data_IF_484089881032
#
_entry.id   IF_484089881032
#
_cell.length_a   1.000
_cell.length_b   1.000
_cell.length_c   1.000
_cell.angle_alpha   90.00
_cell.angle_beta   90.00
_cell.angle_gamma   90.00
#
_symmetry.space_group_name_H-M   'P 1'
#
loop_
_entity.id
_entity.type
_entity.pdbx_description
1 polymer ?
#
# COMPACT_ATOMS: atom_id res chain seq x y z
N UNK A 1 3.25 12.99 -20.57
CA UNK A 1 1.55 13.27 -19.63
C UNK A 1 2.06 14.16 -18.40
N UNK A 2 2.37 12.90 -17.12
CA UNK A 2 2.54 12.96 -15.71
C UNK A 2 3.62 14.11 -16.06
N UNK A 3 4.74 13.79 -16.99
CA UNK A 3 5.71 14.92 -16.61
C UNK A 3 5.53 16.63 -17.13
N UNK A 4 4.96 16.34 -18.32
CA UNK A 4 4.29 17.58 -18.56
C UNK A 4 3.67 18.46 -17.73
N UNK A 5 2.82 18.07 -16.83
CA UNK A 5 1.87 18.53 -16.47
C UNK A 5 2.94 19.05 -14.88
N UNK A 6 3.46 17.85 -14.50
CA UNK A 6 4.44 18.30 -13.05
C UNK A 6 5.13 19.41 -13.50
N UNK A 7 5.99 19.63 -14.66
CA UNK A 7 6.28 20.91 -15.58
C UNK A 7 5.22 22.03 -14.97
N UNK A 8 4.46 21.95 -15.33
CA UNK A 8 3.16 23.42 -15.22
C UNK A 8 3.12 23.53 -14.22
N UNK A 9 3.23 22.65 -12.99
CA UNK A 9 3.04 23.18 -11.57
C UNK A 9 4.32 23.81 -11.24
N UNK A 10 5.02 24.14 -11.76
CA UNK A 10 5.92 24.93 -11.49
C UNK A 10 7.29 24.30 -10.82
N UNK A 11 7.69 22.85 -11.17
CA UNK A 11 8.69 21.65 -10.79
C UNK A 11 9.75 21.87 -11.66
N UNK A 12 10.74 23.15 -11.58
CA UNK A 12 11.81 23.06 -12.50
C UNK A 12 12.23 21.64 -12.58
N UNK A 13 13.28 21.68 -13.54
CA UNK A 13 14.12 20.80 -14.10
C UNK A 13 15.50 20.43 -13.01
N UNK A 14 15.18 19.87 -12.45
CA UNK A 14 16.07 19.14 -11.44
C UNK A 14 17.02 18.20 -11.81
N UNK A 15 18.01 18.63 -12.01
CA UNK A 15 19.14 17.43 -13.04
C UNK A 15 19.21 15.81 -12.35
N UNK A 16 18.44 15.76 -11.05
CA UNK A 16 18.15 14.19 -10.81
C UNK A 16 17.40 14.21 -10.05
N UNK A 17 16.09 13.85 -10.28
CA UNK A 17 14.89 13.99 -9.69
C UNK A 17 14.71 12.63 -9.15
N UNK A 18 14.59 12.54 -7.60
CA UNK A 18 14.17 11.44 -6.40
C UNK A 18 12.92 11.27 -6.21
N UNK A 19 12.56 9.65 -6.58
CA UNK A 19 11.36 9.83 -6.40
C UNK A 19 11.32 8.56 -5.15
N UNK A 20 9.98 8.14 -4.13
CA UNK A 20 10.13 6.97 -3.28
C UNK A 20 8.39 6.59 -3.86
N UNK A 21 9.25 5.34 -3.74
CA UNK A 21 7.72 4.04 -4.52
C UNK A 21 7.51 3.37 -3.01
N UNK A 22 6.68 3.04 -2.89
CA UNK A 22 5.86 2.47 -1.58
C UNK A 22 4.56 1.61 -1.91
N UNK A 23 4.96 0.37 -2.16
CA UNK A 23 3.88 -0.38 -2.15
C UNK A 23 3.52 -1.30 -1.38
N UNK A 24 2.26 -1.60 -1.77
CA UNK A 24 0.83 -2.21 -0.93
C UNK A 24 1.39 -2.85 -0.07
N UNK A 25 0.94 -3.54 0.90
CA UNK A 25 1.26 -5.01 1.61
C UNK A 25 0.05 -4.82 3.05
N UNK A 26 -0.94 -4.22 3.13
CA UNK A 26 -1.85 -3.92 4.01
C UNK A 26 -1.17 -2.94 5.24
N UNK A 27 -1.58 -3.21 6.33
CA UNK A 27 -1.61 -2.25 7.43
C UNK A 27 -0.17 -2.65 8.17
N UNK A 28 -0.22 -4.30 8.01
CA UNK A 28 1.59 -4.43 8.25
C UNK A 28 2.58 -4.20 7.44
N UNK A 29 2.51 -4.19 6.14
CA UNK A 29 3.00 -3.79 5.07
C UNK A 29 3.26 -1.98 5.80
N UNK A 30 2.21 -1.68 5.57
CA UNK A 30 2.75 -0.38 5.57
C UNK A 30 3.23 0.26 7.17
N UNK A 31 3.30 -0.92 8.60
CA UNK A 31 3.87 -0.88 9.50
C UNK A 31 5.77 -1.22 9.40
N UNK A 32 5.80 -1.97 8.41
CA UNK A 32 7.19 -1.94 7.82
C UNK A 32 7.89 -1.54 6.82
N UNK A 33 7.10 -0.44 6.57
CA UNK A 33 7.40 0.69 5.55
C UNK A 33 7.67 1.89 6.31
N UNK A 34 7.01 2.48 7.58
CA UNK A 34 7.44 3.03 8.28
C UNK A 34 8.49 2.93 9.57
N UNK A 35 9.03 1.71 10.07
CA UNK A 35 9.80 1.16 10.33
C UNK A 35 11.33 0.90 9.37
N UNK A 36 11.23 0.70 8.20
CA UNK A 36 12.12 0.86 7.34
C UNK A 36 12.69 2.43 7.10
N UNK A 37 11.96 3.09 6.84
CA UNK A 37 11.88 4.51 6.51
C UNK A 37 12.84 5.11 7.50
N UNK A 38 12.19 4.95 9.03
CA UNK A 38 13.04 5.33 10.22
C UNK A 38 14.18 4.93 10.67
N UNK A 39 14.61 3.32 10.10
CA UNK A 39 16.01 3.49 10.04
C UNK A 39 16.57 3.91 9.07
N UNK A 40 16.11 3.91 8.09
CA UNK A 40 16.83 5.11 6.52
C UNK A 40 17.42 6.35 6.85
N UNK A 41 16.26 7.13 7.37
CA UNK A 41 16.44 8.51 7.95
C UNK A 41 17.55 8.57 8.52
N UNK A 42 18.07 7.78 9.58
CA UNK A 42 19.47 7.41 10.14
C UNK A 42 20.34 7.53 9.65
N UNK A 43 20.53 7.44 8.17
CA UNK A 43 22.11 7.39 7.42
C UNK A 43 22.43 9.04 6.79
N UNK A 44 23.51 8.83 7.37
CA UNK A 44 23.75 10.80 6.85
C UNK A 44 24.27 11.07 5.50
N UNK A 45 22.71 12.13 5.09
CA UNK A 45 23.01 12.41 4.06
C UNK A 45 21.64 11.65 3.25
N UNK A 46 20.50 10.92 3.68
CA UNK A 46 19.90 10.14 3.09
C UNK A 46 18.37 10.93 4.33
N UNK A 47 17.11 11.45 3.40
CA UNK A 47 16.23 12.37 4.14
C UNK A 47 14.99 12.12 3.67
N UNK A 48 14.28 11.26 4.20
CA UNK A 48 12.57 10.36 3.48
C UNK A 48 11.59 11.48 2.84
N UNK A 49 12.17 12.81 3.45
CA UNK A 49 11.11 14.06 3.16
C UNK A 49 11.97 14.83 1.79
N UNK A 50 13.25 14.49 1.74
CA UNK A 50 13.52 15.73 0.77
C UNK A 50 13.69 14.78 -0.61
N UNK A 51 12.79 13.74 -0.59
CA UNK A 51 12.39 13.06 -2.34
C UNK A 51 11.30 14.38 -2.91
N UNK A 52 11.78 14.22 -4.51
CA UNK A 52 11.07 15.27 -5.23
C UNK A 52 9.27 15.04 -5.81
N UNK A 53 9.27 13.34 -5.37
CA UNK A 53 8.27 13.23 -5.54
C UNK A 53 8.46 11.50 -4.55
N UNK A 54 6.77 11.06 -4.52
CA UNK A 54 6.15 10.03 -3.51
C UNK A 54 5.51 9.48 -4.58
N UNK A 55 5.47 7.81 -4.78
CA UNK A 55 4.14 7.20 -5.40
C UNK A 55 3.93 5.91 -4.51
N UNK A 56 2.50 5.70 -4.54
CA UNK A 56 2.11 5.06 -3.46
C UNK A 56 0.93 4.14 -4.03
N UNK A 57 0.58 2.87 -3.68
CA UNK A 57 -0.67 2.53 -3.39
C UNK A 57 -1.22 1.23 -2.43
N UNK A 58 -2.05 0.77 -2.43
CA UNK A 58 -2.60 0.39 -0.63
C UNK A 58 -2.13 0.92 0.37
N UNK A 59 -1.48 0.25 1.27
CA UNK A 59 -0.79 1.24 2.17
C UNK A 59 0.22 2.18 1.95
N UNK A 60 1.29 1.89 1.55
CA UNK A 60 2.08 2.20 0.48
C UNK A 60 1.47 4.36 0.02
N UNK A 61 0.15 3.93 -0.17
CA UNK A 61 -0.92 5.41 -0.29
C UNK A 61 -0.52 6.18 1.16
N UNK A 62 -0.78 6.06 2.30
CA UNK A 62 -1.23 6.12 3.52
C UNK A 62 0.88 6.87 3.98
N UNK A 63 1.61 5.68 3.98
CA UNK A 63 2.95 6.22 4.16
C UNK A 63 3.58 7.47 3.09
N UNK A 64 2.91 7.37 1.75
CA UNK A 64 3.50 8.30 0.93
C UNK A 64 3.37 9.75 0.88
N UNK A 65 1.55 9.90 1.26
CA UNK A 65 0.96 10.91 1.62
C UNK A 65 1.50 11.40 2.62
N UNK A 66 1.76 10.81 3.83
CA UNK A 66 2.50 11.28 5.30
C UNK A 66 3.81 11.68 4.96
N UNK A 67 4.60 11.17 3.97
CA UNK A 67 5.96 11.52 3.40
C UNK A 67 6.14 12.90 2.38
N UNK A 68 5.06 12.57 2.13
CA UNK A 68 4.84 14.33 0.68
C UNK A 68 4.52 15.21 1.77
N UNK A 69 3.70 15.21 3.05
CA UNK A 69 2.76 16.32 3.56
C UNK A 69 4.07 16.53 4.62
N UNK A 70 5.44 16.12 4.58
CA UNK A 70 6.56 16.41 5.57
C UNK A 70 6.37 15.50 6.78
N UNK A 71 5.99 14.88 7.35
CA UNK A 71 5.88 13.91 8.25
C UNK A 71 7.29 13.13 8.11
N UNK A 72 8.43 13.22 9.45
CA UNK A 72 9.22 12.35 9.35
C UNK A 72 8.83 11.40 9.82
N UNK A 73 9.81 10.09 9.12
CA UNK A 73 9.77 8.94 10.03
C UNK A 73 10.03 8.43 10.64
N UNK A 74 10.60 9.32 11.59
CA UNK A 74 10.82 8.54 13.07
C UNK A 74 10.14 9.29 13.87
N UNK A 75 9.61 10.08 13.69
CA UNK A 75 8.35 11.23 14.73
C UNK A 75 7.10 9.87 14.33
N UNK A 76 6.82 9.48 12.77
CA UNK A 76 5.49 8.53 13.02
C UNK A 76 6.10 6.87 13.68
N UNK A 77 7.44 7.09 13.47
CA UNK A 77 7.63 5.68 13.82
C UNK A 77 7.43 5.82 15.44
N UNK A 78 8.32 7.13 15.90
CA UNK A 78 7.73 6.90 18.23
C UNK A 78 6.38 7.63 18.45
N UNK A 79 5.47 7.78 17.27
CA UNK A 79 3.83 7.69 17.55
C UNK A 79 3.43 6.12 17.54
N UNK A 80 3.69 5.48 16.57
CA UNK A 80 3.16 4.79 16.41
C UNK A 80 3.92 3.08 17.81
N UNK A 81 5.00 3.27 17.63
CA UNK A 81 5.56 2.40 18.41
C UNK A 81 5.45 2.74 20.19
N UNK A 82 5.26 3.77 20.70
CA UNK A 82 4.84 4.05 21.50
C UNK A 82 3.56 4.45 21.96
N UNK A 83 2.91 4.19 21.01
CA UNK A 83 1.13 4.79 21.22
C UNK A 83 0.67 5.77 22.03
N UNK A 84 1.34 6.84 21.59
CA UNK A 84 1.37 8.16 21.55
C UNK A 84 0.04 8.79 21.58
N UNK A 85 -0.62 9.51 22.25
CA UNK A 85 -1.84 9.97 21.90
C UNK A 85 -1.61 11.31 20.82
N UNK A 86 -1.70 10.90 19.28
CA UNK A 86 -2.00 11.29 18.20
C UNK A 86 -2.75 10.80 17.04
N UNK A 87 -3.40 11.90 16.30
CA UNK A 87 -4.45 11.75 15.26
C UNK A 87 -3.45 10.43 14.23
N UNK A 88 -2.21 10.69 14.15
CA UNK A 88 -1.60 9.73 13.70
C UNK A 88 -1.37 8.38 13.74
N UNK A 89 -1.84 7.85 15.13
CA UNK A 89 -1.56 6.94 15.93
C UNK A 89 -3.12 5.95 15.32
N UNK A 90 -2.39 5.17 14.68
CA UNK A 90 -3.67 4.35 14.07
C UNK A 90 -3.91 3.10 14.55
N UNK A 91 -5.25 3.49 15.35
CA UNK A 91 -5.67 2.79 16.20
C UNK A 91 -7.08 1.58 15.80
N UNK A 92 -6.83 0.38 15.99
CA UNK A 92 -7.98 -0.59 15.53
C UNK A 92 -8.99 -0.10 15.79
N UNK A 93 -9.67 0.94 16.50
CA UNK A 93 -10.75 1.14 16.68
C UNK A 93 -11.57 2.58 15.67
N UNK A 94 -10.34 2.85 15.04
CA UNK A 94 -10.02 3.90 14.17
C UNK A 94 -10.99 3.49 13.18
N UNK A 95 -10.26 2.37 12.46
CA UNK A 95 -10.43 1.66 11.14
C UNK A 95 -11.65 0.57 11.24
N UNK A 96 -12.17 -0.01 12.25
CA UNK A 96 -13.07 -1.13 12.44
C UNK A 96 -14.20 -0.33 13.43
N UNK A 97 -15.04 1.01 12.97
CA UNK A 97 -16.52 0.81 13.70
C UNK A 97 -17.35 -0.32 14.23
N UNK A 98 -17.86 -0.41 14.94
CA UNK A 98 -19.08 -0.83 15.35
C UNK A 98 -20.16 -0.94 14.14
N UNK A 99 -20.05 0.03 13.16
CA UNK A 99 -21.33 -0.06 11.65
C UNK A 99 -20.06 -0.56 10.46
N UNK A 100 -18.96 -1.07 10.63
CA UNK A 100 -18.49 -1.83 9.41
C UNK A 100 -18.08 -3.31 9.51
N UNK A 101 -18.70 -3.73 11.21
CA UNK A 101 -19.18 -5.38 11.66
C UNK A 101 -20.81 -5.10 10.96
N UNK A 102 -21.44 -4.21 11.31
CA UNK A 102 -23.07 -4.22 11.09
C UNK A 102 -23.08 -4.63 9.64
N UNK A 103 -22.21 -3.76 8.61
CA UNK A 103 -22.39 -4.19 7.13
C UNK A 103 -21.96 -5.23 7.13
N UNK A 104 -20.80 -6.06 7.59
CA UNK A 104 -20.32 -7.67 7.53
C UNK A 104 -21.06 -8.40 7.72
N UNK A 105 -22.29 -8.29 8.50
CA UNK A 105 -23.01 -9.30 9.24
C UNK A 105 -24.02 -9.45 8.79
N UNK A 106 -24.74 -8.27 7.50
CA UNK A 106 -25.72 -8.40 7.01
C UNK A 106 -24.98 -8.95 5.53
N UNK A 107 -23.89 -8.72 4.80
CA UNK A 107 -23.49 -9.06 4.02
C UNK A 107 -23.04 -10.45 3.95
N UNK A 108 -22.67 -10.88 5.23
CA UNK A 108 -22.23 -12.42 5.20
C UNK A 108 -24.13 -13.39 5.63
N UNK A 109 -25.49 -12.52 6.48
CA UNK A 109 -26.27 -13.21 6.26
C UNK A 109 -27.24 -12.92 5.08
N UNK A 110 -26.85 -11.68 4.05
CA UNK A 110 -27.74 -12.23 2.80
C UNK A 110 -26.39 -13.39 2.07
N UNK A 111 -25.56 -13.87 2.02
CA UNK A 111 -24.38 -14.59 1.59
C UNK A 111 -25.43 -15.96 1.94
N UNK A 112 -25.43 -15.90 3.23
CA UNK A 112 -25.82 -17.44 3.72
C UNK A 112 -27.29 -17.34 3.41
N UNK A 113 -28.26 -16.87 3.70
CA UNK A 113 -29.60 -16.63 3.43
C UNK A 113 -30.11 -16.93 1.44
N UNK A 114 -28.97 -16.32 0.69
CA UNK A 114 -28.89 -16.70 -0.95
C UNK A 114 -28.59 -17.73 -1.06
N UNK A 115 -27.43 -18.68 -0.27
CA UNK A 115 -27.30 -20.32 -0.64
C UNK A 115 -28.42 -20.93 -0.03
N UNK A 116 -28.89 -20.79 1.29
CA UNK A 116 -29.61 -21.35 1.46
C UNK A 116 -31.41 -21.44 0.77
N UNK A 117 -31.39 -20.34 -0.02
CA UNK A 117 -32.77 -19.99 -0.52
C UNK A 117 -32.63 -20.83 -2.09
N UNK A 118 -31.54 -20.69 -2.68
CA UNK A 118 -31.36 -21.86 -4.04
C UNK A 118 -31.07 -23.30 -3.39
N UNK A 119 -30.57 -23.42 -2.25
CA UNK A 119 -30.33 -24.87 -2.12
C UNK A 119 -31.70 -25.60 -1.79
N UNK A 120 -32.53 -24.76 -1.70
CA UNK A 120 -34.57 -24.98 -1.23
C UNK A 120 -35.29 -24.77 -2.58
N UNK A 121 -34.74 -23.96 -3.45
CA UNK A 121 -35.45 -23.81 -5.01
C UNK A 121 -34.94 -24.66 -5.98
N UNK A 122 -33.18 -25.27 -6.30
CA UNK A 122 -32.56 -26.04 -6.97
C UNK A 122 -32.19 -27.42 -6.81
N UNK A 123 -33.15 -28.25 -6.37
CA UNK A 123 -32.68 -29.37 -5.19
C UNK A 123 -31.95 -30.28 -6.09
N UNK A 124 -31.84 -30.35 -7.45
CA UNK A 124 -31.27 -31.07 -8.58
C UNK A 124 -29.59 -30.61 -8.85
N UNK A 125 -28.95 -29.15 -8.22
CA UNK A 125 -28.06 -28.77 -8.64
C UNK A 125 -26.74 -29.23 -7.96
N UNK A 126 -25.96 -29.78 -8.28
CA UNK A 126 -24.41 -30.09 -7.76
C UNK A 126 -23.83 -29.21 -7.13
N UNK A 127 -23.24 -29.34 -5.94
CA UNK A 127 -22.12 -27.94 -4.98
C UNK A 127 -21.47 -27.05 -5.53
N UNK A 128 -20.77 -27.43 -6.82
CA UNK A 128 -19.89 -26.80 -7.84
C UNK A 128 -20.92 -25.74 -8.68
N UNK A 129 -21.65 -26.41 -8.90
CA UNK A 129 -23.00 -25.17 -9.66
C UNK A 129 -23.56 -24.33 -9.24
N UNK A 130 -23.75 -24.51 -7.57
CA UNK A 130 -24.78 -23.63 -6.68
C UNK A 130 -23.82 -22.62 -6.57
N UNK A 131 -22.39 -22.90 -6.05
CA UNK A 131 -21.34 -22.08 -6.07
C UNK A 131 -21.61 -20.94 -7.41
N UNK A 132 -21.31 -21.41 -8.62
CA UNK A 132 -20.67 -21.15 -9.04
C UNK A 132 -22.10 -19.62 -9.70
N UNK A 133 -22.94 -20.08 -9.66
CA UNK A 133 -24.19 -19.37 -9.53
C UNK A 133 -24.57 -18.73 -8.62
N UNK A 134 -24.31 -18.76 -7.55
CA UNK A 134 -24.57 -17.78 -6.02
C UNK A 134 -23.42 -16.84 -6.38
N UNK A 135 -22.55 -16.51 -7.24
CA UNK A 135 -21.59 -15.60 -7.31
C UNK A 135 -21.86 -14.49 -7.57
N UNK A 136 -23.22 -14.15 -7.92
CA UNK A 136 -23.72 -12.98 -8.49
C UNK A 136 -24.49 -12.39 -7.38
N UNK A 137 -24.95 -13.19 -6.09
CA UNK A 137 -25.23 -13.06 -5.25
C UNK A 137 -24.63 -13.04 -3.62
N UNK A 138 -23.36 -13.06 -4.24
CA UNK A 138 -22.24 -12.59 -3.52
C UNK A 138 -22.47 -11.06 -2.95
N UNK A 139 -21.91 -10.38 -1.80
CA UNK A 139 -21.74 -9.03 -1.66
C UNK A 139 -20.61 -8.45 -2.34
N UNK A 140 -20.12 -7.61 -2.82
CA UNK A 140 -18.68 -6.91 -3.38
C UNK A 140 -17.82 -6.98 -2.85
N UNK A 141 -17.86 -7.08 -1.34
CA UNK A 141 -16.98 -6.96 -0.56
C UNK A 141 -17.70 -6.88 0.81
N UNK A 142 -16.27 -8.02 2.00
CA UNK A 142 -17.21 -7.79 3.36
C UNK A 142 -17.47 -6.23 4.41
N UNK A 143 -16.18 -5.10 3.85
CA UNK A 143 -15.98 -4.36 4.56
C UNK A 143 -16.28 -3.35 3.98
N UNK A 144 -16.45 -1.79 4.51
CA UNK A 144 -16.70 -0.16 3.76
C UNK A 144 -14.96 0.12 4.34
N UNK A 145 -14.18 0.77 3.22
CA UNK A 145 -13.03 1.82 3.48
C UNK A 145 -13.68 3.23 3.66
N UNK A 146 -15.20 3.39 3.95
CA UNK A 146 -15.33 5.05 4.46
C UNK A 146 -14.99 5.02 6.01
N UNK A 147 -14.75 4.24 6.78
CA UNK A 147 -14.38 4.23 8.12
C UNK A 147 -12.87 5.01 7.58
N UNK A 148 -11.89 4.32 6.63
CA UNK A 148 -10.24 4.28 6.55
C UNK A 148 -10.41 5.94 6.14
N UNK A 149 -11.06 6.30 5.30
CA UNK A 149 -11.30 7.31 4.53
C UNK A 149 -11.39 9.07 5.44
N UNK A 150 -12.58 8.40 6.27
CA UNK A 150 -12.80 9.38 7.09
C UNK A 150 -11.90 9.60 8.78
N UNK A 151 -11.12 8.27 8.64
CA UNK A 151 -10.12 8.18 9.87
C UNK A 151 -9.00 9.32 8.65
N UNK A 152 -8.31 8.81 7.90
CA UNK A 152 -7.48 9.60 6.92
C UNK A 152 -7.59 11.14 7.21
N UNK A 153 -8.57 11.05 6.58
CA UNK A 153 -8.91 13.02 6.46
C UNK A 153 -8.96 13.89 8.13
N UNK A 154 -9.71 12.94 8.70
CA UNK A 154 -9.51 13.66 10.16
C UNK A 154 -8.33 13.91 10.99
N UNK A 155 -7.16 12.83 10.65
CA UNK A 155 -6.09 13.02 11.21
C UNK A 155 -5.15 13.86 10.49
N UNK A 156 -6.05 13.50 9.00
CA UNK A 156 -4.38 14.82 8.41
C UNK A 156 -5.28 16.34 8.67
N UNK A 157 -6.20 16.61 8.71
CA UNK A 157 -6.42 17.33 9.18
C UNK A 157 -6.40 17.79 10.59
N UNK A 158 -6.50 17.13 11.38
CA UNK A 158 -6.22 17.48 12.99
C UNK A 158 -4.50 17.66 13.24
N UNK A 159 -3.77 17.74 12.40
CA UNK A 159 -2.61 17.43 12.13
C UNK A 159 -1.93 18.72 11.16
N UNK A 160 -2.68 19.29 11.00
CA UNK A 160 -2.57 20.74 9.83
C UNK A 160 -2.09 20.37 8.73
N UNK A 161 -2.36 19.12 8.38
CA UNK A 161 -1.83 18.77 6.87
C UNK A 161 -2.70 18.94 5.86
N UNK A 162 -2.11 19.04 5.05
CA UNK A 162 -2.90 18.89 3.07
C UNK A 162 -3.48 17.48 3.49
N UNK A 163 -4.77 17.63 3.06
CA UNK A 163 -6.18 16.71 1.94
C UNK A 163 -5.73 16.91 0.46
N UNK A 164 -5.21 17.78 0.18
CA UNK A 164 -5.12 18.09 -1.13
C UNK A 164 -4.13 17.71 -2.00
N UNK A 165 -4.25 17.28 -3.37
CA UNK A 165 -2.69 17.07 -4.09
C UNK A 165 -1.84 17.88 -4.06
N UNK A 166 -2.67 19.38 -4.26
CA UNK A 166 -2.12 20.81 -4.36
C UNK A 166 -1.33 21.13 -3.57
N UNK A 167 -1.96 20.80 -2.35
CA UNK A 167 -1.24 21.57 -1.09
C UNK A 167 -0.23 20.65 -0.42
N UNK A 168 0.00 19.87 -0.82
CA UNK A 168 1.22 19.20 -0.34
C UNK A 168 2.71 20.14 -0.46
N UNK A 169 3.42 19.91 0.56
CA UNK A 169 4.56 20.30 0.10
C UNK A 169 5.56 19.21 -0.91
N UNK A 170 5.50 18.34 -1.53
CA UNK A 170 5.94 17.62 -2.20
C UNK A 170 5.09 16.85 -3.23
N UNK A 171 5.11 16.45 -4.75
CA UNK A 171 4.21 15.82 -4.79
C UNK A 171 3.92 14.14 -5.25
N UNK A 172 2.65 14.11 -4.54
CA UNK A 172 2.04 12.35 -3.99
C UNK A 172 1.50 12.09 -5.77
N UNK A 173 1.76 10.90 -5.54
CA UNK A 173 1.11 10.20 -6.91
C UNK A 173 0.07 8.53 -6.39
N UNK A 174 -0.90 8.68 -6.16
CA UNK A 174 -1.36 7.38 -5.91
C UNK A 174 -2.21 6.44 -6.75
N UNK A 175 -1.55 5.38 -6.89
CA UNK A 175 -2.20 4.65 -8.43
C UNK A 175 -3.35 3.76 -7.36
N UNK A 176 -4.60 3.36 -8.58
CA UNK A 176 -5.73 2.63 -8.24
C UNK A 176 -5.76 2.02 -9.38
N UNK A 177 -7.10 0.68 -9.06
CA UNK A 177 -7.49 0.29 -10.71
C UNK A 177 -9.05 0.56 -11.03
N UNK A 178 -9.42 1.34 -12.20
CA UNK A 178 -10.68 1.19 -11.91
C UNK A 178 -11.20 0.31 -12.89
N UNK A 179 -12.23 -0.52 -11.87
CA UNK A 179 -12.83 -1.90 -12.07
C UNK A 179 -13.75 -1.99 -13.20
N UNK A 180 -14.12 -1.19 -13.89
CA UNK A 180 -15.14 -1.10 -14.62
C UNK A 180 -14.72 -1.06 -16.26
N UNK A 181 -13.83 0.00 -16.49
CA UNK A 181 -12.98 0.09 -17.31
C UNK A 181 -11.52 -0.44 -17.49
N UNK A 182 -11.38 -1.69 -16.87
CA UNK A 182 -9.87 -2.30 -16.31
C UNK A 182 -8.34 -1.79 -16.47
N UNK A 183 -8.07 -0.91 -16.00
CA UNK A 183 -6.94 0.03 -16.61
C UNK A 183 -6.65 1.03 -14.66
N UNK A 184 -5.49 1.13 -14.81
CA UNK A 184 -4.74 2.09 -14.21
C UNK A 184 -5.20 3.22 -14.27
N UNK A 185 -5.57 3.94 -12.80
CA UNK A 185 -5.57 5.23 -12.96
C UNK A 185 -4.28 5.55 -11.76
N UNK A 186 -4.58 6.96 -11.87
CA UNK A 186 -3.68 7.82 -11.00
C UNK A 186 -4.15 9.34 -10.37
N UNK A 187 -4.31 9.04 -9.34
CA UNK A 187 -4.59 10.35 -8.47
C UNK A 187 -3.32 11.30 -8.13
N UNK A 188 -3.91 12.33 -7.77
CA UNK A 188 -3.13 13.07 -8.13
C UNK A 188 -2.22 13.57 -9.41
N UNK A 189 -2.99 13.61 -10.22
CA UNK A 189 -2.41 14.01 -11.81
C UNK A 189 -3.32 14.22 -12.43
N UNK A 190 -3.48 14.86 -13.46
CA UNK A 190 -4.44 14.57 -14.86
C UNK A 190 -6.16 15.30 -14.02
N UNK A 191 -7.17 14.80 -14.58
CA UNK A 191 -8.49 15.35 -13.62
C UNK A 191 -8.88 14.28 -13.06
N UNK A 192 -7.54 13.92 -12.34
CA UNK A 192 -7.90 13.34 -11.11
C UNK A 192 -6.95 13.74 -9.75
N UNK A 193 -6.82 15.13 -10.29
CA UNK A 193 -5.85 15.72 -9.38
C UNK A 193 -6.40 16.38 -7.68
N UNK A 194 -8.20 16.80 -8.21
CA UNK A 194 -9.20 17.35 -7.80
C UNK A 194 -9.54 16.21 -6.67
N UNK A 195 -9.09 15.00 -6.69
CA UNK A 195 -10.09 14.34 -5.62
C UNK A 195 -9.18 14.21 -4.32
N UNK A 196 -9.79 14.49 -3.07
CA UNK A 196 -8.80 14.34 -1.92
C UNK A 196 -8.32 13.03 -2.02
N UNK A 197 -7.10 13.88 -1.19
CA UNK A 197 -6.02 12.36 -0.72
C UNK A 197 -6.63 10.94 -0.08
N UNK A 198 -7.42 11.59 0.91
CA UNK A 198 -8.09 10.27 1.93
C UNK A 198 -8.79 9.69 0.79
N UNK A 199 -9.50 10.14 -0.02
CA UNK A 199 -10.63 9.22 -1.00
C UNK A 199 -9.46 8.74 -1.71
N UNK A 200 -8.43 9.11 -2.54
CA UNK A 200 -7.59 8.10 -3.13
C UNK A 200 -6.84 7.51 -2.55
N UNK A 201 -6.55 7.30 -0.96
CA UNK A 201 -6.29 6.28 -0.14
C UNK A 201 -7.56 5.06 -0.14
N UNK A 202 -8.20 5.84 -0.19
CA UNK A 202 -9.28 4.60 0.13
C UNK A 202 -9.73 3.66 -1.06
N UNK A 203 -9.57 4.24 -2.14
CA UNK A 203 -9.66 3.63 -3.66
C UNK A 203 -8.77 2.71 -3.47
N UNK A 204 -7.41 3.62 -3.51
CA UNK A 204 -6.18 2.55 -3.70
C UNK A 204 -5.77 0.95 -2.81
N UNK A 205 -6.29 1.11 -1.39
CA UNK A 205 -7.14 0.16 -0.30
C UNK A 205 -7.86 -0.72 -0.55
N UNK A 206 -8.73 -1.18 -1.79
CA UNK A 206 -9.61 -1.39 -1.67
C UNK A 206 -9.39 -3.10 -2.14
N UNK A 207 -9.18 -3.56 -1.19
CA UNK A 207 -8.40 -5.47 -1.78
C UNK A 207 -9.79 -5.86 -2.22
N UNK A 208 -10.00 -6.77 -3.35
CA UNK A 208 -10.55 -7.60 -3.69
C UNK A 208 -10.98 -8.83 -2.82
N UNK A 209 -12.37 -8.90 -2.76
CA UNK A 209 -13.11 -9.99 -1.90
C UNK A 209 -13.06 -9.80 -0.67
N UNK A 210 -11.82 -8.48 0.14
CA UNK A 210 -12.15 -7.97 1.37
C UNK A 210 -12.70 -6.73 1.30
N UNK A 211 -12.59 -5.76 0.97
CA UNK A 211 -13.19 -4.62 0.97
C UNK A 211 -14.30 -4.53 -0.46
N UNK A 212 -15.09 -3.91 -0.31
CA UNK A 212 -16.37 -3.28 -1.67
C UNK A 212 -15.21 -2.46 -2.22
N UNK A 213 -15.46 -2.09 -3.97
CA UNK A 213 -15.03 -1.56 -4.56
C UNK A 213 -15.32 -0.01 -3.67
N UNK A 214 -14.28 0.91 -3.93
CA UNK A 214 -14.44 2.47 -3.64
C UNK A 214 -14.80 3.41 -4.51
N UNK A 215 -16.33 3.97 -4.12
CA UNK A 215 -16.83 4.89 -5.07
C UNK A 215 -16.14 6.34 -5.24
N UNK A 216 -16.04 6.49 -6.28
CA UNK A 216 -15.35 8.37 -6.61
C UNK A 216 -16.28 8.78 -7.34
N UNK A 217 -17.02 9.23 -7.32
CA UNK A 217 -17.82 10.33 -8.89
C UNK A 217 -18.64 9.38 -9.64
N UNK A 218 -18.80 8.00 -9.01
CA UNK A 218 -19.52 7.34 -10.10
C UNK A 218 -19.03 6.12 -10.87
N UNK A 219 -17.97 6.16 -10.34
CA UNK A 219 -16.67 4.93 -10.89
C UNK A 219 -16.18 4.25 -9.61
N UNK A 220 -16.22 2.50 -9.99
CA UNK A 220 -15.86 1.92 -8.93
C UNK A 220 -14.61 1.83 -9.09
N UNK A 221 -13.65 1.90 -7.68
CA UNK A 221 -11.96 1.69 -7.92
C UNK A 221 -11.85 0.49 -7.06
N UNK A 222 -10.59 -0.23 -7.20
CA UNK A 222 -9.67 -1.52 -6.17
C UNK A 222 -8.45 -1.39 -6.48
N UNK A 223 -7.82 -2.30 -5.32
CA UNK A 223 -6.24 -1.71 -4.56
C UNK A 223 -5.60 -1.49 -6.04
N UNK A 224 -4.53 -0.24 -6.14
CA UNK A 224 -3.54 -0.38 -6.98
C UNK A 224 -2.48 -1.50 -7.23
N UNK A 225 -2.29 -2.30 -6.23
CA UNK A 225 -1.56 -3.41 -6.89
C UNK A 225 -2.24 -4.55 -6.92
N UNK A 226 -3.12 -4.62 -7.88
CA UNK A 226 -4.21 -5.81 -9.03
C UNK A 226 -3.27 -5.38 -10.43
N UNK A 227 -2.67 -6.14 -10.46
CA UNK A 227 -2.29 -6.30 -11.71
C UNK A 227 -0.94 -5.64 -11.90
N UNK A 228 -0.67 -4.44 -10.48
CA UNK A 228 0.56 -3.89 -10.93
C UNK A 228 1.24 -3.97 -9.25
N UNK A 229 2.18 -3.40 -9.21
CA UNK A 229 3.26 -3.61 -7.95
C UNK A 229 4.30 -2.39 -8.08
N UNK A 230 3.98 -2.06 -7.09
CA UNK A 230 5.06 -0.56 -6.56
C UNK A 230 5.04 0.84 -7.28
N UNK A 231 4.00 0.48 -8.54
CA UNK A 231 4.47 1.80 -9.76
C UNK A 231 5.43 2.65 -9.70
N UNK A 232 6.78 1.82 -9.88
CA UNK A 232 7.59 2.63 -10.21
C UNK A 232 8.06 3.35 -11.43
N UNK A 233 7.61 2.42 -12.46
CA UNK A 233 7.24 3.32 -13.65
C UNK A 233 6.59 5.10 -14.25
N UNK A 234 5.65 4.95 -13.04
CA UNK A 234 4.87 6.16 -12.42
C UNK A 234 6.06 7.80 -12.59
N UNK A 235 7.16 6.93 -11.48
CA UNK A 235 8.20 7.77 -11.11
C UNK A 235 8.92 8.29 -11.80
N UNK A 236 9.70 7.18 -12.95
CA UNK A 236 10.27 6.94 -14.61
C UNK A 236 9.71 7.88 -15.48
N UNK A 237 8.73 7.91 -15.41
CA UNK A 237 7.43 8.77 -16.51
C UNK A 237 7.49 10.32 -15.80
N UNK A 238 7.38 10.22 -14.69
CA UNK A 238 7.49 11.53 -14.00
C UNK A 238 9.28 12.40 -13.81
N UNK A 239 10.26 11.37 -14.55
CA UNK A 239 11.37 12.23 -14.91
C UNK A 239 12.70 11.55 -14.21
N UNK A 240 12.23 11.04 -12.69
CA UNK A 240 12.61 10.54 -11.73
C UNK A 240 14.39 9.63 -12.42
N UNK A 241 15.19 10.12 -11.70
CA UNK A 241 16.69 9.07 -12.05
C UNK A 241 17.06 8.61 -11.12
N UNK A 242 16.63 8.71 -10.05
CA UNK A 242 16.78 8.43 -8.73
C UNK A 242 15.52 7.56 -7.47
N UNK A 243 15.19 6.26 -7.62
CA UNK A 243 14.50 5.38 -7.19
C UNK A 243 15.01 4.98 -5.70
N UNK A 244 14.23 5.06 -5.13
CA UNK A 244 13.70 4.28 -3.53
C UNK A 244 12.39 3.90 -3.54
N UNK A 245 12.27 2.31 -3.55
CA UNK A 245 11.55 1.67 -3.55
C UNK A 245 11.01 0.57 -2.27
N UNK A 246 10.15 0.86 -1.83
CA UNK A 246 9.46 -0.38 -0.67
C UNK A 246 8.63 -1.02 -1.00
N UNK A 247 9.06 -2.26 -0.59
CA UNK A 247 8.16 -3.55 -0.93
C UNK A 247 7.90 -4.47 -0.08
N UNK A 248 7.11 -4.36 1.21
CA UNK A 248 6.87 -5.18 2.27
C UNK A 248 6.14 -6.63 1.70
N UNK A 249 5.32 -6.13 0.64
CA UNK A 249 4.62 -7.10 -0.22
C UNK A 249 5.42 -8.40 -0.53
N UNK A 250 6.39 -9.23 0.27
CA UNK A 250 7.26 -10.18 -0.08
C UNK A 250 6.52 -11.64 0.40
N UNK A 251 6.34 -12.80 -0.14
CA UNK A 251 6.04 -14.08 0.25
C UNK A 251 7.01 -14.95 1.08
N UNK A 252 6.02 -14.92 2.41
CA UNK A 252 6.77 -16.56 3.06
C UNK A 252 7.70 -17.27 2.60
N UNK A 253 8.75 -17.93 2.70
CA UNK A 253 9.50 -18.87 2.25
C UNK A 253 9.65 -19.85 3.42
N UNK A 254 8.55 -20.90 3.98
CA UNK A 254 8.75 -21.90 5.02
C UNK A 254 9.52 -22.86 4.59
N UNK A 255 10.82 -22.80 4.25
CA UNK A 255 11.91 -24.04 4.22
C UNK A 255 12.61 -24.51 5.18
N UNK A 256 11.39 -25.35 5.92
CA UNK A 256 11.99 -26.63 6.77
C UNK A 256 12.36 -26.03 7.89
N UNK A 257 11.09 -25.33 8.51
CA UNK A 257 11.17 -24.76 9.87
C UNK A 257 10.08 -25.12 10.93
N UNK A 258 9.97 -25.24 12.25
CA UNK A 258 9.06 -25.16 13.08
C UNK A 258 7.69 -24.02 12.41
N UNK A 259 7.82 -22.99 11.85
CA UNK A 259 6.79 -22.33 11.20
C UNK A 259 5.41 -23.41 10.74
N UNK A 260 4.18 -22.77 11.49
CA UNK A 260 3.14 -23.30 10.88
C UNK A 260 2.72 -23.38 9.32
N UNK A 261 2.66 -24.52 8.68
CA UNK A 261 2.67 -24.43 6.98
C UNK A 261 1.23 -23.50 6.94
N UNK A 262 1.49 -22.63 5.75
CA UNK A 262 0.17 -21.56 5.01
C UNK A 262 -1.19 -22.29 4.91
N UNK A 263 -1.29 -23.58 4.78
CA UNK A 263 -2.45 -24.34 4.53
C UNK A 263 -3.25 -24.26 6.07
N UNK A 264 -2.38 -24.05 7.34
CA UNK A 264 -3.00 -24.30 8.22
C UNK A 264 -4.08 -23.31 8.57
N UNK A 265 -3.45 -21.64 8.09
CA UNK A 265 -4.57 -20.48 8.10
C UNK A 265 -5.53 -20.60 7.11
N UNK A 266 -5.94 -21.61 6.80
CA UNK A 266 -7.16 -21.29 5.49
C UNK A 266 -7.05 -20.83 4.64
N UNK A 267 -7.93 -20.53 3.60
CA UNK A 267 -8.56 -19.78 2.20
C UNK A 267 -7.95 -18.49 2.70
N UNK A 268 -7.78 -18.00 3.63
CA UNK A 268 -7.17 -16.36 3.91
C UNK A 268 -5.57 -16.48 3.17
N UNK A 269 -5.07 -17.49 4.51
CA UNK A 269 -3.27 -17.38 4.14
C UNK A 269 -3.41 -17.58 2.78
N UNK A 270 -4.16 -18.84 2.19
CA UNK A 270 -3.36 -19.32 1.11
C UNK A 270 -3.48 -17.84 -0.06
N UNK A 271 -4.57 -17.03 -0.01
CA UNK A 271 -4.62 -16.36 -1.12
C UNK A 271 -4.31 -14.81 -0.98
N UNK A 272 -3.45 -14.51 0.35
CA UNK A 272 -2.73 -13.68 0.77
C UNK A 272 -1.44 -14.36 0.49
N UNK A 273 -1.14 -15.41 0.80
CA UNK A 273 0.63 -15.90 0.10
C UNK A 273 0.60 -15.58 -1.05
N UNK A 274 -0.27 -16.15 -2.33
CA UNK A 274 -0.21 -16.46 -3.72
C UNK A 274 -0.78 -14.73 -4.14
N UNK A 275 -1.28 -13.99 -3.75
CA UNK A 275 -0.76 -12.60 -3.57
C UNK A 275 -0.09 -11.85 -3.69
N UNK A 276 0.99 -12.34 -2.92
CA UNK A 276 2.34 -11.82 -2.56
C UNK A 276 3.03 -12.43 -3.49
N UNK A 277 3.12 -13.22 -3.73
CA UNK A 277 3.77 -14.23 -5.00
C UNK A 277 3.40 -13.82 -5.96
N UNK A 278 2.57 -13.40 -6.86
CA UNK A 278 2.03 -12.73 -7.69
C UNK A 278 2.78 -10.96 -8.03
N UNK A 279 2.57 -10.31 -6.58
CA UNK A 279 2.82 -9.34 -6.18
C UNK A 279 4.45 -8.48 -6.38
N UNK A 280 5.16 -10.04 -6.17
CA UNK A 280 6.46 -9.99 -6.07
C UNK A 280 7.20 -9.71 -7.39
N UNK A 281 6.48 -11.44 -8.19
CA UNK A 281 6.17 -11.02 -9.50
C UNK A 281 6.57 -10.15 -10.62
N UNK A 282 5.51 -9.69 -10.54
CA UNK A 282 5.28 -7.71 -11.04
C UNK A 282 5.84 -7.06 -10.47
N UNK A 283 6.56 -6.86 -9.40
CA UNK A 283 7.40 -5.87 -9.02
C UNK A 283 9.11 -6.57 -9.84
N UNK A 284 9.47 -7.52 -9.63
CA UNK A 284 10.16 -7.78 -10.34
C UNK A 284 10.64 -7.43 -11.78
N UNK A 285 9.46 -8.08 -12.48
CA UNK A 285 9.42 -7.46 -14.02
C UNK A 285 9.21 -6.23 -14.25
N UNK A 286 8.61 -5.64 -13.45
CA UNK A 286 8.25 -4.11 -13.30
C UNK A 286 9.71 -3.48 -13.05
N UNK A 287 10.50 -3.86 -12.59
CA UNK A 287 11.90 -3.53 -12.59
C UNK A 287 12.84 -3.31 -13.40
N UNK A 288 12.97 -4.87 -13.83
CA UNK A 288 13.33 -5.18 -14.85
C UNK A 288 13.18 -4.77 -16.48
N UNK A 289 12.05 -3.97 -15.98
CA UNK A 289 11.58 -3.67 -17.99
C UNK A 289 12.05 -2.26 -17.93
N UNK A 290 12.00 -1.43 -16.47
CA UNK A 290 12.60 0.22 -15.97
C UNK A 290 14.02 -0.28 -16.63
N UNK A 291 15.24 -0.85 -15.87
CA UNK A 291 16.44 -1.11 -15.90
C UNK A 291 16.60 -1.68 -17.66
N UNK A 292 15.85 -1.86 -18.42
CA UNK A 292 15.80 -2.22 -20.31
C UNK A 292 15.95 -0.49 -20.84
N UNK A 293 14.55 -0.17 -20.36
CA UNK A 293 14.25 0.82 -21.22
C UNK A 293 14.93 2.21 -20.75
N UNK A 294 15.50 2.10 -19.28
CA UNK A 294 15.78 3.07 -18.84
C UNK A 294 17.05 3.01 -18.08
N UNK A 295 18.21 2.42 -18.88
CA UNK A 295 19.52 2.35 -17.66
C UNK A 295 20.29 3.36 -17.58
N UNK A 296 19.52 4.40 -16.73
CA UNK A 296 20.40 5.72 -16.56
C UNK A 296 19.72 5.71 -15.36
N UNK A 297 18.52 4.72 -15.12
CA UNK A 297 18.02 4.95 -13.69
C UNK A 297 18.51 4.34 -12.80
N UNK A 298 18.88 4.57 -11.47
CA UNK A 298 19.40 4.06 -10.32
C UNK A 298 17.94 3.63 -9.41
N UNK A 299 18.00 2.50 -9.15
CA UNK A 299 17.06 1.89 -8.04
C UNK A 299 17.75 1.05 -7.09
N UNK A 300 17.15 1.88 -5.91
CA UNK A 300 17.40 0.84 -4.56
C UNK A 300 16.14 0.49 -4.21
N UNK A 301 16.37 -1.61 -3.97
CA UNK A 301 14.75 -1.89 -3.67
C UNK A 301 15.76 -1.75 -1.91
N UNK A 302 14.49 -1.66 -1.07
CA UNK A 302 14.23 -2.39 0.61
C UNK A 302 13.12 -3.15 0.66
N UNK A 303 12.98 -4.44 1.14
CA UNK A 303 12.25 -4.96 1.22
C UNK A 303 12.84 -6.62 2.35
N UNK A 304 11.55 -7.04 2.65
CA UNK A 304 12.18 -8.13 3.87
C UNK A 304 12.92 -9.15 2.68
N UNK A 305 13.77 -9.80 3.61
CA UNK A 305 13.94 -11.35 3.08
C UNK A 305 12.58 -12.19 3.01
N UNK A 306 12.47 -13.33 2.15
CA UNK A 306 11.51 -14.21 1.69
C UNK A 306 11.77 -15.52 3.33
N UNK A 307 12.14 -15.15 4.38
CA UNK A 307 11.51 -15.61 5.60
C UNK A 307 10.47 -15.80 6.46
N UNK A 308 10.43 -16.56 7.53
CA UNK A 308 9.12 -16.44 8.04
C UNK A 308 9.57 -15.06 9.15
N UNK A 309 8.53 -14.48 9.39
CA UNK A 309 8.70 -12.83 9.68
C UNK A 309 7.94 -12.24 10.50
N UNK A 310 7.64 -11.71 11.06
CA UNK A 310 6.14 -10.70 11.66
C UNK A 310 5.11 -10.28 11.16
N UNK A 311 5.95 -10.21 9.49
CA UNK A 311 4.48 -10.10 8.78
C UNK A 311 3.91 -10.56 8.00
N UNK A 312 3.97 -12.26 9.03
CA UNK A 312 2.57 -12.79 8.78
C UNK A 312 1.59 -12.91 9.33
N UNK A 313 0.67 -13.90 9.19
CA UNK A 313 -1.29 -12.95 9.44
C UNK A 313 -1.78 -12.51 9.11
N UNK A 314 -2.87 -12.69 9.26
CA UNK A 314 -3.82 -11.19 8.58
C UNK A 314 -3.38 -10.23 8.41
N UNK A 315 -3.04 -9.44 6.88
CA UNK A 315 -2.28 -8.35 6.60
C UNK A 315 -2.73 -6.97 7.01
N UNK A 316 -4.28 -7.24 7.39
CA UNK A 316 -5.44 -6.23 8.30
C UNK A 316 -5.10 -6.68 9.54
N UNK A 317 -3.90 -7.46 10.55
CA UNK A 317 -4.11 -7.75 11.88
C UNK A 317 -3.16 -6.75 12.13
N UNK A 318 -3.79 -5.73 13.71
CA UNK A 318 -3.49 -4.75 14.23
C UNK A 318 -2.09 -5.02 15.74
N UNK A 319 -2.84 -6.53 16.03
CA UNK A 319 -1.18 -7.02 16.81
C UNK A 319 -0.19 -7.55 16.22
N UNK A 320 -0.11 -7.81 14.92
CA UNK A 320 1.36 -7.89 14.61
C UNK A 320 1.61 -6.34 14.23
N UNK A 321 0.98 -5.66 13.89
CA UNK A 321 1.52 -4.18 13.43
C UNK A 321 2.48 -3.08 13.67
N UNK A 322 2.70 -3.56 15.43
CA UNK A 322 4.02 -3.22 16.24
C UNK A 322 4.99 -3.75 15.64
N UNK A 323 4.98 -5.31 16.04
CA UNK A 323 5.99 -5.98 15.55
C UNK A 323 6.63 -6.19 14.50
N UNK A 324 5.48 -5.98 13.31
CA UNK A 324 5.86 -5.51 11.80
C UNK A 324 6.91 -4.43 12.16
N UNK A 325 6.33 -3.05 12.57
CA UNK A 325 7.02 -1.61 12.48
C UNK A 325 8.75 -2.01 13.14
N UNK A 326 8.87 -2.64 14.31
CA UNK A 326 9.88 -2.56 14.72
C UNK A 326 10.86 -3.65 14.05
N UNK A 327 10.29 -4.87 13.69
CA UNK A 327 10.88 -5.72 12.43
C UNK A 327 11.41 -4.84 11.38
N UNK A 328 10.70 -4.13 10.27
CA UNK A 328 11.18 -3.13 9.41
C UNK A 328 12.28 -1.96 9.80
N UNK A 329 12.32 -1.61 10.76
CA UNK A 329 13.62 -0.69 11.31
C UNK A 329 14.33 -1.70 11.73
N UNK A 330 14.37 -2.80 12.52
CA UNK A 330 15.74 -3.27 13.00
C UNK A 330 16.10 -4.31 11.75
N UNK A 331 15.59 -5.03 10.98
CA UNK A 331 16.05 -5.57 9.67
C UNK A 331 16.85 -4.69 8.75
N UNK A 332 15.97 -3.61 7.98
CA UNK A 332 16.89 -2.12 7.57
C UNK A 332 18.36 -1.74 8.57
N UNK A 333 18.05 -1.78 9.91
CA UNK A 333 19.33 -1.16 10.57
C UNK A 333 20.30 -2.29 10.36
N UNK A 334 20.51 -3.52 10.16
CA UNK A 334 20.96 -4.46 10.16
C UNK A 334 21.32 -4.39 8.69
N UNK A 335 20.73 -4.60 7.47
CA UNK A 335 21.22 -4.50 6.26
C UNK A 335 22.05 -2.88 6.31
N UNK A 336 21.70 -2.32 7.16
CA UNK A 336 22.80 -0.90 6.60
C UNK A 336 24.00 -1.20 7.65
N UNK A 337 23.85 -2.01 8.11
CA UNK A 337 25.48 -2.33 9.27
C UNK A 337 26.03 -3.26 8.49
N UNK A 338 25.47 -4.17 7.33
CA UNK A 338 26.27 -4.90 6.58
C UNK A 338 26.40 -4.38 5.00
N UNK A 339 25.50 -5.38 4.35
CA UNK A 339 25.68 -5.37 2.89
C UNK A 339 25.13 -4.15 2.54
N UNK A 340 24.12 -3.21 3.09
CA UNK A 340 23.66 -2.07 2.27
C UNK A 340 24.52 -1.02 2.48
N UNK A 341 25.51 -0.78 3.30
CA UNK A 341 26.35 0.35 3.51
C UNK A 341 26.86 0.51 2.25
N UNK A 342 27.68 -0.33 1.31
CA UNK A 342 27.63 0.02 0.36
C UNK A 342 27.17 0.28 -1.08
N UNK A 343 25.75 -0.48 -0.94
CA UNK A 343 24.49 -0.24 -1.91
C UNK A 343 23.95 1.15 -1.60
N UNK A 344 24.10 2.08 -0.36
CA UNK A 344 22.85 3.27 -0.06
C UNK A 344 24.27 4.27 -0.25
N UNK A 345 25.25 4.14 -0.31
CA UNK A 345 26.76 5.51 -0.30
C UNK A 345 26.06 6.27 -2.00
N UNK A 346 25.63 5.40 -2.52
CA UNK A 346 25.22 6.45 -3.71
C UNK A 346 23.75 6.84 -3.72
N UNK A 347 23.01 6.83 -2.87
CA UNK A 347 22.19 7.45 -2.75
C UNK A 347 21.94 8.75 -1.37
N UNK A 348 23.15 8.81 -1.08
CA UNK A 348 23.21 9.79 0.05
C UNK A 348 24.29 10.14 0.11
N UNK A 349 24.49 10.82 -1.66
CA UNK A 349 25.56 11.73 -1.63
C UNK A 349 24.98 13.48 -1.93
N UNK A 350 24.95 14.00 -0.71
CA UNK A 350 24.15 15.56 -0.97
C UNK A 350 24.05 16.12 -2.25
N UNK A 351 22.63 16.71 -2.40
CA UNK A 351 22.69 17.86 -3.78
C UNK A 351 24.13 18.67 -3.29
N UNK A 352 25.01 18.58 -4.13
CA UNK A 352 26.13 19.39 -4.52
C UNK A 352 25.62 21.08 -5.21
#
# INVERSE_FOLDING_TARGET
MIRDWLERLGWARAPERRAMVLAGGGVIGGMYEVGALAALDELPGFHANDFDLYVGSSAGSVVGALMANGIRPGELYAILDEERDDPLNFQRGSVYHKGSFSGAARNLAQFVWAIGKRAVTDFRLEWPDLLARSGGDMPPGFFSLAPLEAYVREALLARGLSNDFVGTPRPLLIAAIALDQAERVVFGSGDLMDVPISQAIAASSAIPGFFEPYRIRGRDYVDGDVGYTGHADLAVEAGAKVLVALNPAVPQCLNGGDAPEIRRGGLYAIMEQTTHIASLNLFNVGLREIKLLHPDVQILVVQPEPRPSPLVGPSMGFEASRAALRYGYRTVKEWLDGPGAAVTARFTQARS
#
